data_IF_630171432569
#
_entry.id   IF_630171432569
#
_cell.length_a   1.000
_cell.length_b   1.000
_cell.length_c   1.000
_cell.angle_alpha   90.00
_cell.angle_beta   90.00
_cell.angle_gamma   90.00
#
_symmetry.space_group_name_H-M   'P 1'
#
loop_
_entity.id
_entity.type
_entity.pdbx_description
1 polymer ?
#
# COMPACT_ATOMS: atom_id res chain seq x y z
N UNK A 1 0.74 -0.80 1.40
CA UNK A 1 0.18 0.62 1.96
C UNK A 1 1.08 1.42 0.95
N UNK A 2 1.76 1.87 2.09
CA UNK A 2 2.34 2.78 1.61
C UNK A 2 3.52 2.93 0.45
N UNK A 3 4.31 1.57 0.66
CA UNK A 3 4.78 1.38 -0.73
C UNK A 3 4.15 1.72 -2.14
N UNK A 4 2.97 0.68 -2.25
CA UNK A 4 1.93 1.03 -3.48
C UNK A 4 1.85 2.78 -3.60
N UNK A 5 1.15 3.52 -2.41
CA UNK A 5 1.15 5.32 -2.38
C UNK A 5 2.17 5.81 -3.10
N UNK A 6 3.34 5.29 -2.34
CA UNK A 6 4.80 5.99 -2.84
C UNK A 6 5.67 5.75 -4.19
N UNK A 7 5.18 4.30 -4.65
CA UNK A 7 5.79 3.93 -6.11
C UNK A 7 4.23 4.03 -7.06
N UNK A 8 3.28 4.99 -6.88
CA UNK A 8 2.23 5.04 -7.59
C UNK A 8 1.80 3.70 -8.35
N UNK A 9 1.88 2.57 -6.98
CA UNK A 9 1.13 1.74 -7.54
C UNK A 9 -0.28 1.19 -7.44
N UNK A 10 -0.86 1.97 -8.66
CA UNK A 10 -2.73 2.20 -8.44
C UNK A 10 -3.35 1.11 -8.16
N UNK A 11 -3.04 -0.12 -8.88
CA UNK A 11 -3.60 -1.85 -9.41
C UNK A 11 -3.20 -2.50 -7.81
N UNK A 12 -3.41 -2.07 -6.43
CA UNK A 12 -3.40 -2.30 -5.42
C UNK A 12 -4.48 -2.79 -4.91
N UNK A 13 -5.50 -3.21 -6.00
CA UNK A 13 -6.37 -4.02 -5.38
C UNK A 13 -6.67 -5.09 -4.43
N UNK A 14 -7.97 -5.47 -3.88
CA UNK A 14 -8.10 -6.88 -2.83
C UNK A 14 -7.63 -7.80 -3.44
N UNK A 15 -7.24 -8.49 -4.66
CA UNK A 15 -6.86 -9.72 -5.03
C UNK A 15 -5.05 -9.51 -5.32
N UNK A 16 -5.00 -8.42 -5.34
CA UNK A 16 -3.12 -8.39 -5.00
C UNK A 16 -2.60 -8.96 -3.56
N UNK A 17 -3.34 -9.50 -2.50
CA UNK A 17 -2.96 -9.97 -1.29
C UNK A 17 -3.61 -11.06 -1.28
N UNK A 18 -2.64 -11.78 -0.69
CA UNK A 18 -3.10 -13.20 -0.64
C UNK A 18 -2.63 -13.92 0.64
N UNK A 19 -3.11 -14.83 1.28
CA UNK A 19 -2.68 -15.86 2.32
C UNK A 19 -2.27 -16.79 2.04
N UNK A 20 -0.89 -17.60 3.15
CA UNK A 20 -0.72 -18.89 2.41
C UNK A 20 -0.85 -19.45 3.98
N UNK A 21 -1.54 -20.97 3.45
CA UNK A 21 -2.15 -21.46 4.59
C UNK A 21 -0.76 -23.08 4.61
N UNK A 22 0.43 -22.82 5.80
CA UNK A 22 0.54 -24.24 5.55
C UNK A 22 -0.13 -25.38 6.33
N UNK A 23 0.85 -27.22 6.20
CA UNK A 23 0.51 -28.12 6.36
C UNK A 23 -0.61 -28.76 7.41
N UNK A 24 -0.40 -27.73 8.40
CA UNK A 24 -0.99 -27.17 9.98
C UNK A 24 -2.13 -26.69 10.07
N UNK A 25 -2.45 -26.32 8.92
CA UNK A 25 -2.98 -25.52 8.54
C UNK A 25 -3.25 -23.55 9.15
N UNK A 26 -1.56 -23.46 9.45
CA UNK A 26 -1.60 -22.25 9.82
C UNK A 26 -1.46 -21.32 8.63
N UNK A 27 -2.22 -19.96 8.43
CA UNK A 27 -2.58 -18.63 7.63
C UNK A 27 -0.95 -18.17 8.41
N UNK A 28 -0.38 -17.56 7.14
CA UNK A 28 0.32 -16.13 7.57
C UNK A 28 0.03 -15.22 6.11
N UNK A 29 0.72 -13.99 5.81
CA UNK A 29 0.22 -13.05 4.82
C UNK A 29 1.84 -14.08 3.75
N UNK A 30 1.20 -13.46 2.28
CA UNK A 30 1.92 -13.88 1.42
C UNK A 30 2.93 -13.13 1.31
N UNK A 31 4.57 -13.33 0.48
CA UNK A 31 5.12 -12.02 0.25
C UNK A 31 4.30 -11.40 -0.72
N UNK A 32 4.88 -10.22 -0.63
CA UNK A 32 4.02 -9.14 -1.63
C UNK A 32 4.57 -9.43 -3.02
N UNK A 33 3.98 -9.41 -4.06
CA UNK A 33 3.80 -9.76 -5.56
C UNK A 33 2.76 -8.56 -6.58
N UNK A 34 3.40 -8.57 -7.70
CA UNK A 34 2.60 -7.59 -8.53
C UNK A 34 3.04 -6.45 -8.07
N UNK A 35 4.06 -6.08 -7.81
CA UNK A 35 4.63 -4.36 -7.64
C UNK A 35 5.01 -4.07 -8.78
N UNK A 36 4.34 -3.54 -9.53
CA UNK A 36 4.44 -2.64 -10.93
C UNK A 36 4.17 -0.98 -10.79
N UNK A 37 4.84 -0.05 -11.26
CA UNK A 37 4.14 1.27 -11.43
C UNK A 37 2.79 1.22 -12.35
N UNK A 38 2.12 1.46 -11.65
CA UNK A 38 0.71 1.03 -12.42
C UNK A 38 -0.02 2.33 -12.44
N UNK A 39 0.59 3.68 -13.39
CA UNK A 39 -0.35 5.16 -12.88
C UNK A 39 -0.42 5.10 -14.74
N UNK A 40 -2.14 5.48 -14.88
CA UNK A 40 -2.06 6.02 -16.30
C UNK A 40 -3.29 7.34 -16.04
N UNK A 41 -2.46 8.09 -16.42
CA UNK A 41 -3.40 9.71 -16.79
C UNK A 41 -4.46 9.23 -16.99
N UNK A 42 -5.72 9.84 -16.98
CA UNK A 42 -7.15 9.34 -18.17
C UNK A 42 -7.37 8.18 -17.98
N UNK A 43 -6.85 7.33 -17.63
CA UNK A 43 -7.23 6.11 -17.68
C UNK A 43 -8.09 5.40 -16.98
N UNK A 44 -8.95 4.39 -17.26
CA UNK A 44 -10.14 3.88 -16.75
C UNK A 44 -10.33 3.44 -15.13
N UNK A 45 -8.97 2.51 -15.27
CA UNK A 45 -8.92 1.45 -14.15
C UNK A 45 -7.75 2.29 -13.06
N UNK A 46 -6.52 2.94 -13.73
CA UNK A 46 -5.41 3.04 -12.74
C UNK A 46 -5.00 4.59 -12.76
N UNK A 47 -6.31 5.33 -12.99
CA UNK A 47 -5.78 6.63 -13.01
C UNK A 47 -5.81 6.97 -11.61
N UNK A 48 -6.29 6.44 -10.67
CA UNK A 48 -5.90 6.56 -8.91
C UNK A 48 -6.00 4.86 -8.07
N UNK A 49 -5.47 4.71 -7.55
CA UNK A 49 -5.63 3.89 -6.00
C UNK A 49 -6.88 3.11 -6.39
N UNK A 50 -6.87 1.81 -6.38
CA UNK A 50 -8.23 0.84 -6.26
C UNK A 50 -8.32 0.85 -4.87
N UNK A 51 -7.64 0.92 -3.76
CA UNK A 51 -7.62 1.03 -2.73
C UNK A 51 -8.22 2.37 -1.87
N UNK A 52 -8.62 2.62 -1.08
CA UNK A 52 -9.02 3.73 -0.32
C UNK A 52 -8.01 3.79 0.78
N UNK A 53 -7.32 4.87 1.45
CA UNK A 53 -6.82 5.10 2.28
C UNK A 53 -7.09 6.65 2.70
N UNK A 54 -7.35 6.43 4.07
CA UNK A 54 -8.00 7.53 4.83
C UNK A 54 -9.35 8.34 4.38
N UNK A 55 -10.18 7.36 3.02
CA UNK A 55 -11.25 8.23 2.71
C UNK A 55 -11.02 8.20 1.15
N UNK A 56 -9.56 8.47 0.63
CA UNK A 56 -8.92 9.38 -0.69
C UNK A 56 -8.51 8.33 -1.46
N UNK A 57 -8.23 8.69 -2.63
CA UNK A 57 -7.62 7.17 -3.48
C UNK A 57 -6.61 7.89 -4.58
N UNK A 58 -6.59 9.43 -4.22
CA UNK A 58 -5.08 10.15 -4.89
C UNK A 58 -4.90 11.42 -3.83
N UNK A 59 -3.96 11.99 -4.13
CA UNK A 59 -3.69 13.17 -3.65
C UNK A 59 -3.11 12.97 -1.54
N UNK A 60 -3.00 12.16 -1.50
CA UNK A 60 -2.58 11.57 -0.34
C UNK A 60 -1.50 12.82 -0.05
N UNK A 61 -1.27 13.33 1.66
CA UNK A 61 -0.77 13.93 2.22
C UNK A 61 0.06 12.82 3.20
N UNK A 62 1.52 13.22 3.68
CA UNK A 62 2.03 12.24 4.80
C UNK A 62 1.49 12.22 6.18
N UNK A 63 0.65 13.56 6.37
CA UNK A 63 -0.78 12.97 7.22
C UNK A 63 -1.39 11.98 7.16
N UNK A 64 -1.92 11.86 5.96
CA UNK A 64 -2.92 10.60 5.69
C UNK A 64 -2.53 9.58 5.99
N UNK A 65 -0.87 9.34 5.83
CA UNK A 65 -0.73 8.07 6.56
C UNK A 65 0.12 8.04 7.76
N UNK A 66 -0.03 8.69 8.16
CA UNK A 66 0.47 8.71 10.07
C UNK A 66 -1.10 8.34 10.22
N UNK A 67 -2.02 8.80 10.07
CA UNK A 67 -3.27 9.02 10.51
C UNK A 67 -3.66 7.60 10.61
N UNK A 68 -3.60 6.66 9.55
CA UNK A 68 -3.71 5.24 9.34
C UNK A 68 -2.84 3.97 10.40
N UNK A 69 -1.57 5.06 10.75
CA UNK A 69 -1.01 4.20 11.56
C UNK A 69 -1.40 4.13 13.03
N UNK A 70 -1.57 5.74 12.83
CA UNK A 70 -2.28 5.63 14.48
C UNK A 70 -3.65 5.03 14.45
N UNK A 71 -4.52 5.07 13.49
CA UNK A 71 -5.44 4.12 13.77
C UNK A 71 -5.78 2.97 14.00
N UNK A 72 -4.69 2.25 13.42
CA UNK A 72 -4.23 1.10 13.52
C UNK A 72 -3.27 0.20 14.61
N UNK A 73 -2.86 1.24 15.55
CA UNK A 73 -1.96 1.03 16.43
C UNK A 73 -0.72 0.88 16.41
N UNK A 74 -0.09 0.90 15.00
CA UNK A 74 1.51 0.50 14.83
C UNK A 74 2.06 1.76 15.42
N UNK A 75 2.80 1.58 16.42
CA UNK A 75 3.53 2.46 16.85
C UNK A 75 4.68 2.77 16.32
N UNK A 76 5.24 2.10 15.36
CA UNK A 76 6.74 2.75 14.56
C UNK A 76 6.24 2.77 13.03
N UNK A 77 5.28 3.59 12.87
CA UNK A 77 4.37 3.67 11.44
C UNK A 77 5.22 4.90 10.80
N UNK A 78 5.47 5.74 11.59
CA UNK A 78 6.99 6.87 11.41
C UNK A 78 7.88 6.22 10.67
N UNK A 79 8.74 5.58 10.82
CA UNK A 79 9.94 4.85 10.58
C UNK A 79 9.89 4.29 9.73
N UNK A 80 8.45 3.11 9.33
CA UNK A 80 7.87 2.57 8.31
C UNK A 80 8.32 3.40 7.04
N UNK A 81 7.22 4.62 7.67
CA UNK A 81 7.09 5.68 6.03
C UNK A 81 8.43 6.16 5.80
N UNK A 82 9.09 6.62 6.77
CA UNK A 82 10.03 7.03 6.14
C UNK A 82 11.47 6.23 5.77
N UNK A 83 11.21 5.13 6.12
CA UNK A 83 12.23 4.07 5.33
C UNK A 83 11.65 3.48 3.95
N UNK A 84 10.18 3.08 3.59
CA UNK A 84 9.78 3.02 2.42
C UNK A 84 10.02 4.60 1.59
N UNK A 85 9.85 5.83 2.00
CA UNK A 85 10.06 6.90 1.23
C UNK A 85 11.51 6.83 0.90
N UNK A 86 12.94 6.88 1.50
CA UNK A 86 13.93 6.71 1.29
C UNK A 86 13.90 5.50 -0.10
N UNK A 87 13.54 4.42 0.27
CA UNK A 87 13.90 3.37 -0.65
C UNK A 87 13.11 3.56 -2.21
N UNK A 88 12.19 4.13 -2.16
CA UNK A 88 11.63 4.54 -3.48
C UNK A 88 12.14 5.72 -4.27
N UNK A 89 12.86 6.47 -3.29
CA UNK A 89 13.23 7.62 -3.96
C UNK A 89 14.68 7.65 -4.91
N UNK A 90 15.19 6.27 -4.89
CA UNK A 90 16.51 5.85 -5.38
C UNK A 90 16.09 4.76 -6.75
#
# INVERSE_FOLDING_TARGET
MVFNVMSRNHDDHSKNFSFLMDKQGKWKLSPAYDLCYSYTPGGKWTNRHQLSLNGKQDNFTMEDLQKVGENMGIREHKQIIEKVQETVSH
#
